data_IF_845865553804
#
_entry.id   IF_845865553804
#
_cell.length_a   1.000
_cell.length_b   1.000
_cell.length_c   1.000
_cell.angle_alpha   90.00
_cell.angle_beta   90.00
_cell.angle_gamma   90.00
#
_symmetry.space_group_name_H-M   'P 1'
#
loop_
_entity.id
_entity.type
_entity.pdbx_description
1 polymer ?
#
# COMPACT_ATOMS: atom_id res chain seq x y z
N UNK A 1 -10.35 -9.02 5.79
CA UNK A 1 -11.47 -10.45 5.82
C UNK A 1 -10.97 -11.74 6.01
N UNK A 2 -10.73 -12.06 7.03
CA UNK A 2 -10.02 -13.71 6.73
C UNK A 2 -10.62 -14.48 6.49
N UNK A 3 -10.01 -15.18 5.71
CA UNK A 3 -10.93 -16.48 4.66
C UNK A 3 -11.82 -16.64 3.87
N UNK A 4 -11.26 -14.90 3.18
CA UNK A 4 -12.28 -14.41 1.82
C UNK A 4 -12.04 -14.53 0.58
N UNK A 5 -12.71 -14.85 -0.26
CA UNK A 5 -12.44 -14.59 -1.61
C UNK A 5 -13.17 -13.21 -2.20
N UNK A 6 -12.76 -12.38 -2.69
CA UNK A 6 -13.14 -10.95 -3.36
C UNK A 6 -12.90 -11.16 -4.54
N UNK A 7 -14.22 -11.22 -5.72
CA UNK A 7 -13.86 -10.88 -7.31
C UNK A 7 -13.81 -9.41 -7.69
N UNK A 8 -12.94 -8.96 -8.24
CA UNK A 8 -12.84 -7.41 -8.57
C UNK A 8 -13.14 -7.67 -10.00
N UNK A 9 -13.78 -6.40 -10.81
CA UNK A 9 -14.77 -6.37 -11.80
C UNK A 9 -13.88 -4.88 -12.44
N UNK A 10 -13.18 -4.54 -13.04
CA UNK A 10 -13.55 -3.63 -13.56
C UNK A 10 -13.43 -3.21 -15.12
N UNK A 11 -14.67 -2.07 -15.35
CA UNK A 11 -15.24 -1.59 -16.55
C UNK A 11 -15.31 -0.59 -17.01
N UNK A 12 -14.61 -0.49 -18.34
CA UNK A 12 -14.60 1.03 -18.82
C UNK A 12 -15.65 1.37 -20.07
N UNK A 13 -16.58 2.28 -20.05
CA UNK A 13 -17.54 2.37 -20.81
C UNK A 13 -18.46 1.55 -21.13
N UNK A 14 -18.96 0.67 -19.99
CA UNK A 14 -19.91 -0.36 -19.99
C UNK A 14 -19.39 -1.35 -20.44
N UNK A 15 -17.94 -1.66 -20.76
CA UNK A 15 -17.32 -2.89 -21.18
C UNK A 15 -16.51 -3.20 -20.57
N UNK A 16 -16.41 -4.77 -19.85
CA UNK A 16 -15.65 -5.34 -18.77
C UNK A 16 -14.35 -5.40 -19.46
N UNK A 17 -13.59 -4.94 -18.83
CA UNK A 17 -12.28 -5.16 -19.04
C UNK A 17 -11.41 -5.93 -18.50
N UNK A 18 -11.49 -6.04 -16.59
CA UNK A 18 -10.46 -7.32 -16.27
C UNK A 18 -11.45 -7.67 -15.29
N UNK A 19 -11.19 -8.64 -14.89
CA UNK A 19 -11.84 -10.14 -13.76
C UNK A 19 -11.00 -10.68 -13.08
N UNK A 20 -10.85 -10.70 -11.59
CA UNK A 20 -9.68 -10.84 -11.07
C UNK A 20 -10.02 -10.97 -9.27
N UNK A 21 -9.56 -12.48 -8.82
CA UNK A 21 -10.00 -12.76 -8.10
C UNK A 21 -8.90 -12.86 -6.42
N UNK A 22 -8.92 -11.91 -5.56
CA UNK A 22 -8.16 -11.76 -4.65
C UNK A 22 -9.10 -12.71 -3.22
N UNK A 23 -7.57 -13.74 -3.28
CA UNK A 23 -7.95 -14.40 -1.73
C UNK A 23 -6.74 -14.16 -0.38
N UNK A 24 -7.65 -14.24 0.95
CA UNK A 24 -7.04 -13.55 1.97
C UNK A 24 -7.38 -14.83 2.87
N UNK A 25 -5.99 -14.69 3.21
CA UNK A 25 -5.87 -16.32 4.51
C UNK A 25 -6.60 -15.84 5.68
N UNK A 26 -6.05 -16.31 6.23
CA UNK A 26 -7.22 -16.63 8.04
C UNK A 26 -6.60 -15.19 8.54
N UNK A 27 -6.27 -14.79 8.21
CA UNK A 27 -5.18 -13.11 9.55
C UNK A 27 -5.56 -12.35 8.60
N UNK A 28 -6.19 -12.49 7.30
CA UNK A 28 -6.37 -11.63 6.06
C UNK A 28 -5.71 -10.67 5.08
N UNK A 29 -4.81 -11.57 5.19
CA UNK A 29 -3.72 -10.69 4.58
C UNK A 29 -4.03 -11.53 3.23
N UNK A 30 -3.48 -10.75 1.72
CA UNK A 30 -3.83 -11.35 0.72
C UNK A 30 -2.22 -12.64 0.43
N UNK A 31 -3.66 -13.59 0.24
CA UNK A 31 -2.82 -15.24 0.00
C UNK A 31 -1.67 -15.37 -1.01
N UNK A 32 -0.45 -16.10 -0.98
CA UNK A 32 -0.07 -16.56 -1.51
C UNK A 32 -0.12 -17.65 -1.80
N UNK A 33 0.23 -18.32 -2.85
CA UNK A 33 -0.74 -19.50 -3.39
C UNK A 33 0.49 -20.50 -2.90
N UNK A 34 -0.65 -21.85 -1.87
CA UNK A 34 0.21 -23.04 -0.63
C UNK A 34 1.16 -23.89 -1.73
N UNK A 35 0.97 -23.57 -3.23
CA UNK A 35 1.96 -24.27 -4.33
C UNK A 35 3.29 -24.06 -4.31
N UNK A 36 3.75 -23.04 -3.72
CA UNK A 36 4.95 -22.30 -3.37
C UNK A 36 5.53 -22.08 -2.33
N UNK A 37 4.68 -22.11 -1.04
CA UNK A 37 4.46 -21.78 -0.13
C UNK A 37 5.46 -23.26 0.88
N UNK A 38 5.80 -23.12 2.05
CA UNK A 38 6.14 -24.14 2.84
C UNK A 38 7.57 -24.52 3.11
N UNK A 39 8.69 -23.04 2.90
CA UNK A 39 10.12 -23.06 2.94
C UNK A 39 10.35 -22.71 5.03
N UNK A 40 11.41 -23.20 5.26
CA UNK A 40 12.13 -22.80 7.18
C UNK A 40 11.63 -21.75 7.14
N UNK A 41 12.27 -20.40 6.28
CA UNK A 41 12.68 -19.06 6.59
C UNK A 41 11.51 -18.44 5.79
N UNK A 42 11.20 -17.15 6.50
CA UNK A 42 10.32 -16.02 6.19
C UNK A 42 10.25 -14.73 5.78
N UNK A 43 9.49 -14.88 4.60
CA UNK A 43 9.65 -13.13 3.77
C UNK A 43 8.59 -12.20 4.08
N UNK A 44 8.64 -11.39 4.27
CA UNK A 44 7.60 -10.23 4.40
C UNK A 44 7.64 -9.35 3.56
N UNK A 45 6.51 -8.94 2.73
CA UNK A 45 6.83 -7.99 1.91
C UNK A 45 5.91 -6.94 1.78
N UNK A 46 6.51 -5.92 1.88
CA UNK A 46 5.62 -4.66 1.90
C UNK A 46 5.32 -3.27 0.73
N UNK A 47 4.49 -3.11 0.61
CA UNK A 47 4.07 -1.59 -0.47
C UNK A 47 2.90 -1.32 -0.49
N UNK A 48 3.00 -0.72 -1.57
CA UNK A 48 1.48 -0.60 -2.47
C UNK A 48 0.54 -1.60 -3.11
N UNK A 49 -0.49 -0.74 -3.79
CA UNK A 49 -1.13 -1.65 -4.60
C UNK A 49 -0.37 -2.48 -5.91
N UNK A 50 0.98 -1.81 -6.16
CA UNK A 50 1.97 -3.13 -7.12
C UNK A 50 2.53 -4.08 -6.37
N UNK A 51 2.76 -4.11 -5.03
CA UNK A 51 3.14 -4.99 -4.09
C UNK A 51 2.35 -6.22 -3.73
N UNK A 52 1.10 -5.41 -3.38
CA UNK A 52 -0.15 -5.96 -3.47
C UNK A 52 -1.16 -6.97 -4.34
N UNK A 53 -0.32 -6.43 -5.63
CA UNK A 53 -0.97 -7.10 -7.03
C UNK A 53 -2.44 -7.12 -7.13
N UNK A 54 -2.74 -5.42 -7.27
CA UNK A 54 -4.02 -4.83 -7.95
C UNK A 54 -4.07 -5.13 -8.84
N UNK A 55 -4.63 -6.15 -9.65
CA UNK A 55 -5.22 -6.39 -10.83
C UNK A 55 -4.72 -7.27 -11.82
N UNK A 56 -3.74 -8.12 -10.67
CA UNK A 56 -3.80 -9.57 -11.11
C UNK A 56 -4.05 -10.41 -10.16
N UNK A 57 -4.04 -12.07 -10.93
CA UNK A 57 -4.54 -12.90 -9.80
C UNK A 57 -3.34 -13.33 -8.91
N UNK A 58 -3.64 -14.20 -7.95
CA UNK A 58 -2.69 -14.70 -6.55
C UNK A 58 -1.57 -15.12 -6.82
N UNK A 59 -1.85 -15.86 -8.35
CA UNK A 59 -0.26 -16.56 -8.51
C UNK A 59 0.52 -15.67 -9.80
N UNK A 60 -0.10 -14.39 -10.14
CA UNK A 60 0.84 -13.45 -10.46
C UNK A 60 1.56 -12.18 -10.22
N UNK A 61 1.47 -12.50 -8.85
CA UNK A 61 2.30 -11.20 -8.01
C UNK A 61 3.47 -10.99 -7.50
N UNK A 62 4.02 -10.03 -7.45
CA UNK A 62 5.47 -10.29 -7.04
C UNK A 62 5.87 -11.24 -5.62
N UNK A 63 5.58 -11.08 -4.58
CA UNK A 63 5.03 -12.52 -3.41
C UNK A 63 5.36 -13.36 -4.52
N UNK A 64 4.24 -13.99 -4.95
CA UNK A 64 4.04 -15.26 -5.68
C UNK A 64 5.48 -15.47 -6.61
N UNK A 65 5.86 -14.81 -7.64
CA UNK A 65 7.34 -15.03 -8.34
C UNK A 65 8.37 -15.13 -7.59
N UNK A 66 8.83 -14.10 -6.17
CA UNK A 66 9.62 -14.49 -5.47
C UNK A 66 9.99 -15.66 -4.88
N UNK A 67 8.61 -16.25 -3.88
CA UNK A 67 8.54 -17.65 -3.38
C UNK A 67 8.81 -18.47 -4.16
N UNK A 68 8.25 -18.39 -5.42
CA UNK A 68 8.58 -19.48 -6.42
C UNK A 68 10.17 -19.66 -6.94
N UNK A 69 10.32 -18.43 -7.06
CA UNK A 69 11.91 -18.52 -7.42
C UNK A 69 12.96 -18.85 -6.47
N UNK A 70 12.49 -18.91 -5.07
CA UNK A 70 13.65 -19.29 -4.12
C UNK A 70 13.35 -20.79 -4.03
N UNK A 71 12.23 -21.20 -4.49
CA UNK A 71 12.19 -22.95 -4.55
C UNK A 71 12.36 -23.62 -3.08
N UNK A 72 11.32 -23.47 -2.24
CA UNK A 72 10.86 -23.92 -1.23
C UNK A 72 11.68 -23.11 -0.20
N UNK A 73 12.40 -22.23 0.11
CA UNK A 73 13.60 -21.35 0.96
C UNK A 73 13.12 -20.64 1.98
N UNK A 74 11.56 -20.00 1.22
CA UNK A 74 11.28 -19.13 1.97
C UNK A 74 9.49 -19.65 2.11
N UNK A 75 8.56 -19.03 3.18
CA UNK A 75 7.59 -19.05 3.80
C UNK A 75 7.01 -17.50 3.38
N UNK A 76 6.27 -16.96 2.40
CA UNK A 76 6.23 -15.30 2.74
C UNK A 76 4.93 -15.13 2.75
N UNK A 77 4.70 -13.94 3.51
CA UNK A 77 3.43 -13.21 3.76
C UNK A 77 3.35 -11.93 3.09
N UNK A 78 2.37 -11.24 2.47
CA UNK A 78 2.04 -10.12 1.78
C UNK A 78 1.17 -9.15 2.74
N UNK A 79 1.88 -8.25 3.10
CA UNK A 79 1.21 -7.63 4.06
C UNK A 79 1.22 -5.77 3.43
N UNK A 80 1.49 -5.67 1.83
CA UNK A 80 0.94 -4.20 1.26
C UNK A 80 -0.41 -4.46 1.10
N UNK A 81 -0.80 -3.36 0.63
CA UNK A 81 -2.36 -2.59 0.41
C UNK A 81 -2.47 -1.72 -0.37
N UNK A 82 -3.81 -1.37 -1.15
CA UNK A 82 -3.78 -0.51 -1.98
C UNK A 82 -3.59 0.80 -1.19
N UNK A 83 -3.16 1.67 -1.46
CA UNK A 83 -2.82 3.14 -1.50
C UNK A 83 -1.41 3.08 -0.09
N UNK A 84 -1.73 2.10 0.14
CA UNK A 84 -0.28 2.01 1.60
C UNK A 84 0.95 2.76 1.56
N UNK A 85 1.81 3.09 2.76
CA UNK A 85 2.87 3.77 2.17
C UNK A 85 4.19 3.09 3.29
N UNK A 86 5.31 3.69 3.44
CA UNK A 86 6.26 3.13 4.90
C UNK A 86 5.59 3.48 6.08
N UNK A 87 4.86 4.49 6.01
CA UNK A 87 3.84 4.93 7.46
C UNK A 87 3.17 3.88 7.76
N UNK A 88 2.28 2.71 7.14
CA UNK A 88 1.78 1.96 7.08
C UNK A 88 2.34 0.31 7.90
N UNK A 89 3.47 0.35 6.61
CA UNK A 89 5.16 -0.74 7.13
C UNK A 89 5.04 -0.68 8.58
N UNK A 90 5.59 0.82 9.13
CA UNK A 90 5.80 1.14 10.06
C UNK A 90 5.05 0.67 11.49
N UNK A 91 3.71 1.64 10.77
CA UNK A 91 3.22 1.41 12.27
C UNK A 91 2.81 -0.29 12.13
N UNK A 92 2.57 -1.22 11.19
CA UNK A 92 2.44 -2.58 11.64
C UNK A 92 3.37 -3.64 12.08
N UNK A 93 4.88 -2.70 12.10
CA UNK A 93 6.30 -3.28 13.09
C UNK A 93 5.89 -2.92 14.49
N UNK A 94 5.36 -1.55 14.95
CA UNK A 94 5.44 -1.14 15.96
C UNK A 94 4.58 -1.59 16.89
N UNK A 95 3.24 -2.35 16.25
CA UNK A 95 1.82 -2.40 17.00
C UNK A 95 2.03 -4.17 16.92
N UNK A 96 3.68 -4.85 16.53
CA UNK A 96 3.96 -6.06 16.52
C UNK A 96 2.94 -6.93 15.81
N UNK A 97 2.22 -6.20 14.51
CA UNK A 97 1.20 -7.49 13.95
C UNK A 97 2.11 -8.24 12.68
N UNK A 98 2.94 -7.91 12.57
CA UNK A 98 4.22 -8.57 11.78
C UNK A 98 4.52 -9.91 12.31
N UNK A 99 4.60 -10.00 13.35
CA UNK A 99 5.06 -10.96 14.57
C UNK A 99 4.25 -11.40 14.84
N UNK A 100 3.02 -11.37 15.11
CA UNK A 100 1.76 -12.27 15.34
C UNK A 100 1.67 -13.05 14.42
N UNK A 101 1.44 -12.23 13.10
CA UNK A 101 1.06 -13.29 11.67
C UNK A 101 2.41 -13.52 11.28
N UNK A 102 3.79 -13.31 11.11
CA UNK A 102 4.28 -14.07 10.33
C UNK A 102 5.55 -14.54 11.32
N UNK A 103 5.57 -14.19 12.57
CA UNK A 103 6.58 -14.75 13.78
C UNK A 103 7.71 -13.47 13.75
N UNK A 104 8.73 -14.59 13.63
CA UNK A 104 10.17 -13.23 13.01
C UNK A 104 10.53 -13.79 11.58
N UNK A 105 10.29 -12.82 10.73
CA UNK A 105 11.18 -12.71 8.91
C UNK A 105 12.50 -12.72 9.27
N UNK A 106 13.27 -13.51 8.18
CA UNK A 106 14.38 -13.58 8.15
C UNK A 106 14.72 -12.34 7.12
N UNK A 107 13.49 -12.03 6.02
CA UNK A 107 13.95 -10.81 5.23
C UNK A 107 12.35 -10.25 4.92
N UNK A 108 12.86 -9.21 4.95
CA UNK A 108 11.67 -8.15 4.70
C UNK A 108 12.05 -7.57 3.14
N UNK A 109 11.32 -6.87 2.05
CA UNK A 109 11.17 -6.65 0.81
C UNK A 109 9.87 -5.83 1.10
N UNK A 110 10.52 -4.00 0.92
CA UNK A 110 9.26 -2.93 0.43
C UNK A 110 9.83 -2.27 -0.92
N UNK A 111 8.65 -2.48 -1.68
CA UNK A 111 8.77 -2.16 -2.81
C UNK A 111 8.54 -0.43 -2.50
N UNK A 112 9.33 0.77 -3.17
CA UNK A 112 8.90 1.82 -3.33
C UNK A 112 8.94 2.73 -4.49
N UNK A 113 8.02 3.48 -4.27
CA UNK A 113 7.42 4.37 -5.67
C UNK A 113 7.59 5.81 -5.24
N UNK A 114 7.99 6.92 -5.97
CA UNK A 114 8.10 8.50 -5.56
C UNK A 114 6.63 8.58 -4.86
N UNK A 115 5.77 8.17 -5.23
CA UNK A 115 4.47 8.54 -4.43
C UNK A 115 4.10 8.61 -2.83
N UNK A 116 4.87 7.29 -2.42
CA UNK A 116 5.41 7.06 -1.23
C UNK A 116 5.24 8.38 -0.41
N UNK A 117 5.85 8.91 -0.85
CA UNK A 117 6.59 10.93 -0.18
C UNK A 117 5.52 11.34 -0.37
N UNK A 118 4.51 11.52 -1.35
CA UNK A 118 3.02 12.30 -1.29
C UNK A 118 2.02 11.43 -0.15
N UNK A 119 2.07 10.23 0.34
CA UNK A 119 1.24 9.64 1.13
C UNK A 119 1.76 9.62 2.63
N UNK A 120 3.11 9.32 2.76
CA UNK A 120 3.60 9.92 4.20
C UNK A 120 3.61 11.35 4.19
N UNK A 121 3.46 12.22 3.53
CA UNK A 121 2.79 13.92 3.98
C UNK A 121 1.37 13.92 3.86
N UNK A 122 0.74 12.89 3.71
CA UNK A 122 -1.06 12.94 3.85
C UNK A 122 -1.68 13.50 2.27
N UNK A 123 -0.80 13.80 1.99
CA UNK A 123 -1.36 14.30 0.20
C UNK A 123 -1.70 13.19 -0.63
N UNK A 124 -2.38 12.18 -0.28
CA UNK A 124 -2.95 11.27 -1.01
C UNK A 124 -4.25 11.50 -1.33
N UNK A 125 -5.75 11.17 -1.76
CA UNK A 125 -6.56 11.66 -1.54
C UNK A 125 -8.03 10.28 -1.01
N UNK A 126 -7.19 9.41 -1.13
CA UNK A 126 -7.70 8.17 -0.31
C UNK A 126 -6.83 7.81 1.18
N UNK A 127 -5.98 8.77 1.95
CA UNK A 127 -5.23 8.27 3.06
C UNK A 127 -6.00 8.01 4.29
N UNK A 128 -5.86 7.24 4.68
CA UNK A 128 -6.97 6.58 5.69
C UNK A 128 -5.78 6.16 6.84
N UNK A 129 -4.25 6.21 6.76
CA UNK A 129 -3.24 6.04 7.07
C UNK A 129 -2.77 6.75 8.53
N UNK A 130 -1.92 5.75 9.03
CA UNK A 130 -1.12 6.70 10.56
C UNK A 130 -0.74 7.66 9.91
N UNK A 131 -0.56 8.38 10.96
CA UNK A 131 0.20 9.96 10.91
C UNK A 131 1.45 10.04 11.64
N UNK A 132 2.52 10.25 10.99
CA UNK A 132 3.84 10.23 11.59
C UNK A 132 4.22 11.81 11.87
N UNK A 133 4.91 12.29 12.82
CA UNK A 133 5.59 13.42 12.83
C UNK A 133 7.03 13.38 13.38
N UNK A 134 8.13 14.22 13.56
CA UNK A 134 9.01 14.36 14.31
C UNK A 134 9.33 14.59 14.93
N UNK A 135 9.66 13.93 16.34
CA UNK A 135 9.59 13.86 17.92
C UNK A 135 10.83 14.35 18.65
N UNK A 136 11.73 13.64 18.31
CA UNK A 136 13.18 13.89 18.67
C UNK A 136 14.73 13.63 17.55
N UNK A 137 15.06 15.22 17.35
CA UNK A 137 15.64 14.62 16.33
C UNK A 137 14.98 14.15 14.71
N UNK A 138 15.37 13.06 14.32
CA UNK A 138 14.88 12.52 13.33
C UNK A 138 13.69 11.19 13.29
N UNK A 139 13.92 11.20 14.88
CA UNK A 139 12.93 10.00 15.08
C UNK A 139 11.15 10.34 14.97
N UNK A 140 11.02 9.13 13.77
CA UNK A 140 9.14 9.38 13.22
C UNK A 140 8.46 8.77 14.74
N UNK A 141 7.33 9.52 15.44
CA UNK A 141 6.67 9.15 16.26
C UNK A 141 5.07 9.25 15.74
N UNK A 142 4.80 8.16 15.91
CA UNK A 142 2.65 8.06 15.77
C UNK A 142 2.22 9.17 16.63
N UNK A 143 1.54 9.68 15.74
CA UNK A 143 1.04 11.35 15.94
C UNK A 143 -0.65 11.30 15.67
N UNK A 144 -1.18 9.66 15.60
CA UNK A 144 -3.22 9.36 15.10
C UNK A 144 -2.92 9.38 13.53
N UNK A 145 -3.98 9.61 12.92
CA UNK A 145 -4.18 9.14 11.89
C UNK A 145 -5.03 10.67 11.22
N UNK A 146 -4.08 10.78 10.09
CA UNK A 146 -4.54 11.37 8.92
C UNK A 146 -6.46 11.95 9.04
N UNK A 147 -7.21 10.64 9.20
CA UNK A 147 -8.38 10.39 9.58
C UNK A 147 -9.25 11.72 10.68
N UNK A 148 -7.54 12.32 11.24
CA UNK A 148 -8.40 13.09 12.51
C UNK A 148 -9.25 13.88 12.46
N UNK A 149 -10.42 14.04 13.23
CA UNK A 149 -11.40 15.77 13.12
C UNK A 149 -10.02 17.03 12.70
N UNK A 150 -9.29 17.11 13.51
CA UNK A 150 -8.62 17.95 13.13
C UNK A 150 -7.74 18.06 11.44
N UNK A 151 -7.44 17.01 11.09
CA UNK A 151 -6.59 16.99 9.85
C UNK A 151 -8.18 17.37 8.40
N UNK A 152 -8.93 16.55 9.46
CA UNK A 152 -10.90 16.52 7.88
C UNK A 152 -11.14 18.23 7.82
N UNK A 153 -10.84 18.87 9.25
CA UNK A 153 -10.99 20.15 9.34
C UNK A 153 -10.17 21.21 8.19
N UNK A 154 -8.81 20.75 8.60
CA UNK A 154 -8.02 21.72 8.07
C UNK A 154 -7.74 21.10 6.39
N UNK A 155 -7.95 19.88 5.82
CA UNK A 155 -8.22 19.52 4.67
C UNK A 155 -9.29 20.31 3.80
N UNK A 156 -10.46 20.36 4.52
CA UNK A 156 -11.83 20.84 3.99
C UNK A 156 -11.94 22.75 3.99
N UNK A 157 -10.69 23.27 5.09
CA UNK A 157 -10.43 24.70 4.17
C UNK A 157 -9.86 24.81 3.34
N UNK A 158 -8.71 24.47 3.63
CA UNK A 158 -7.27 24.34 2.18
C UNK A 158 -8.43 24.26 0.97
N UNK A 159 -8.87 22.75 0.95
CA UNK A 159 -10.07 22.47 -0.58
C UNK A 159 -10.79 23.55 -0.95
N UNK A 160 -11.13 24.61 0.15
CA UNK A 160 -11.91 25.48 -0.09
C UNK A 160 -11.20 27.11 -0.55
N UNK A 161 -10.23 27.19 -0.43
CA UNK A 161 -9.12 27.80 -0.31
C UNK A 161 -9.19 28.04 -1.74
N UNK A 162 -9.38 29.40 -2.10
CA UNK A 162 -8.89 29.68 -3.72
C UNK A 162 -7.64 30.01 -4.06
N UNK A 163 -7.13 30.26 -2.62
CA UNK A 163 -5.26 30.67 -3.13
C UNK A 163 -4.43 29.12 -3.40
N UNK A 164 -5.21 28.15 -2.67
CA UNK A 164 -4.59 26.93 -2.29
C UNK A 164 -4.97 26.32 -3.53
N UNK A 165 -6.28 26.18 -4.21
CA UNK A 165 -6.35 25.43 -5.71
C UNK A 165 -5.70 26.54 -6.37
N UNK A 166 -5.25 27.56 -6.73
CA UNK A 166 -4.47 28.57 -7.40
C UNK A 166 -2.95 27.89 -7.60
N UNK A 167 -2.43 27.97 -6.59
CA UNK A 167 -1.07 27.28 -6.28
C UNK A 167 -0.91 25.73 -6.82
N UNK A 168 -2.15 25.02 -6.96
CA UNK A 168 -1.81 23.51 -6.87
C UNK A 168 -2.16 23.38 -8.40
N UNK A 169 -2.91 24.38 -9.12
CA UNK A 169 -3.10 24.23 -10.47
C UNK A 169 -2.34 24.81 -11.34
N UNK A 170 -1.62 25.87 -10.88
CA UNK A 170 -0.42 26.52 -11.62
C UNK A 170 0.91 26.01 -11.43
N UNK A 171 1.06 25.76 -9.87
CA UNK A 171 2.32 24.57 -9.87
C UNK A 171 2.59 23.24 -10.06
N UNK A 172 1.66 22.67 -9.76
CA UNK A 172 1.41 21.29 -10.47
C UNK A 172 1.92 21.07 -12.19
N UNK A 173 1.34 22.09 -13.29
CA UNK A 173 1.76 22.61 -14.84
C UNK A 173 3.50 22.95 -14.98
N UNK A 174 4.24 23.34 -13.62
CA UNK A 174 5.47 23.31 -13.79
C UNK A 174 6.25 22.46 -13.53
N UNK A 175 5.91 21.50 -12.38
CA UNK A 175 6.91 20.47 -11.72
C UNK A 175 6.12 19.42 -12.70
N UNK A 176 5.41 19.11 -13.66
CA UNK A 176 5.32 17.89 -14.32
C UNK A 176 6.39 17.69 -15.26
N UNK A 177 7.72 16.78 -15.28
CA UNK A 177 8.38 16.48 -16.18
C UNK A 177 7.46 16.08 -17.51
N UNK A 178 7.79 16.68 -18.57
CA UNK A 178 7.05 16.11 -19.78
C UNK A 178 6.81 14.68 -20.13
N UNK A 179 7.10 13.35 -19.73
CA UNK A 179 7.28 12.37 -20.21
C UNK A 179 6.98 11.20 -19.10
N UNK A 180 5.98 11.80 -17.93
CA UNK A 180 5.11 10.85 -17.34
C UNK A 180 3.83 11.33 -17.51
N UNK A 181 3.16 10.82 -18.51
CA UNK A 181 1.35 10.91 -18.68
C UNK A 181 1.27 9.09 -17.76
N UNK A 182 1.46 9.08 -16.44
CA UNK A 182 0.84 7.77 -15.82
C UNK A 182 -0.55 8.10 -15.63
N UNK A 183 -1.26 6.97 -16.66
CA UNK A 183 -2.74 6.61 -16.34
C UNK A 183 -3.13 6.45 -15.09
N UNK A 184 -3.66 7.69 -14.32
CA UNK A 184 -4.56 7.13 -13.33
C UNK A 184 -5.76 8.41 -13.32
N UNK A 185 -6.45 7.97 -14.28
CA UNK A 185 -7.51 8.25 -14.14
C UNK A 185 -8.84 6.90 -13.70
N UNK A 186 -9.03 6.89 -12.87
CA UNK A 186 -10.35 6.37 -12.26
C UNK A 186 -10.87 6.33 -11.07
#
# INVERSE_FOLDING_TARGET
MPNTTVTFEEALGGRRIDKVTYRFDGSGLREIPASVQGGPYRVVFFGCSFMFGHGVEDDQTLPYYFVRAARGTFEGFNFAGDGWGPHQMLREIETGFIRRMAGTPELAIYEAIPDHLRRVAGRAPWEDGPKYDLCRGDEACYSGSFHSVDYEIYRHWLDRSWTVKFFETHFAELSRPSEFRCFWQC
#
